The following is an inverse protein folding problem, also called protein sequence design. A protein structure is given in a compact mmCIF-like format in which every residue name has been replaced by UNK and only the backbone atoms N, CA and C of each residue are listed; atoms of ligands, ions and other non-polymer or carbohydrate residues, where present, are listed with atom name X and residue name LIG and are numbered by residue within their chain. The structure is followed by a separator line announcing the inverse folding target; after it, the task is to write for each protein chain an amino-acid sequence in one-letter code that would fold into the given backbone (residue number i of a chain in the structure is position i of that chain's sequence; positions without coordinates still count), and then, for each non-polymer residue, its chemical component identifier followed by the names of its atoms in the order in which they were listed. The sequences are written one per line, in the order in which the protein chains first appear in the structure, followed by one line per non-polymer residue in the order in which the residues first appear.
data_IF_188959827752
#
_entry.id   IF_188959827752
#
_cell.length_a   1.000
_cell.length_b   1.000
_cell.length_c   1.000
_cell.angle_alpha   90.00
_cell.angle_beta   90.00
_cell.angle_gamma   90.00
#
_symmetry.space_group_name_H-M   'P 1'
#
loop_
_entity.id
_entity.type
_entity.pdbx_description
1 polymer ?
#
# COMPACT_ATOMS: atom_id res chain seq x y z
N UNK A 1 -24.33 -13.20 18.14
CA UNK A 1 -23.02 -13.67 18.25
C UNK A 1 -22.29 -12.99 18.64
N UNK A 2 -21.17 -13.08 19.78
CA UNK A 2 -20.29 -12.31 20.23
C UNK A 2 -19.14 -11.88 19.18
N UNK A 3 -18.12 -11.30 19.41
CA UNK A 3 -16.79 -10.90 18.62
C UNK A 3 -15.56 -12.05 19.07
N UNK A 4 -15.70 -13.08 19.89
CA UNK A 4 -14.62 -13.76 20.15
C UNK A 4 -15.18 -15.02 19.75
N UNK A 5 -16.35 -15.29 18.98
CA UNK A 5 -16.25 -16.41 18.50
C UNK A 5 -16.25 -16.08 16.98
N UNK A 6 -16.08 -15.43 16.18
CA UNK A 6 -15.15 -15.16 15.08
C UNK A 6 -13.90 -15.10 14.72
N UNK A 7 -12.73 -14.54 16.18
CA UNK A 7 -11.57 -14.44 15.71
C UNK A 7 -11.08 -16.47 15.81
N UNK A 8 -11.59 -17.32 16.44
CA UNK A 8 -11.19 -18.68 16.73
C UNK A 8 -11.36 -20.00 16.12
N UNK A 9 -11.22 -19.07 14.78
CA UNK A 9 -11.12 -20.17 13.38
C UNK A 9 -10.21 -19.82 12.67
N UNK A 10 -8.95 -18.97 12.99
CA UNK A 10 -7.91 -18.97 12.33
C UNK A 10 -6.78 -19.38 12.47
N UNK A 11 -6.49 -20.38 13.75
CA UNK A 11 -4.90 -20.42 14.25
C UNK A 11 -5.25 -21.79 13.60
N UNK A 12 -4.17 -22.84 12.92
CA UNK A 12 -3.68 -23.56 12.81
C UNK A 12 -2.71 -24.02 11.75
N UNK A 13 -1.58 -24.31 12.11
CA UNK A 13 -0.45 -25.21 11.21
C UNK A 13 0.75 -24.59 10.44
N UNK A 14 1.28 -24.68 10.99
CA UNK A 14 3.42 -25.22 10.86
C UNK A 14 4.01 -24.36 9.72
N UNK A 15 5.60 -23.69 9.81
CA UNK A 15 6.32 -24.83 10.81
C UNK A 15 7.66 -25.44 10.01
N UNK A 16 8.85 -24.29 10.55
CA UNK A 16 10.10 -24.61 10.03
C UNK A 16 10.94 -24.25 8.69
N UNK A 17 12.24 -23.89 9.05
CA UNK A 17 13.55 -24.02 8.38
C UNK A 17 14.80 -23.11 7.75
N UNK A 18 15.68 -22.34 8.47
CA UNK A 18 17.00 -22.43 7.97
C UNK A 18 17.13 -22.43 6.24
N UNK A 19 17.99 -20.93 6.16
CA UNK A 19 19.56 -21.15 5.01
C UNK A 19 19.41 -20.30 4.40
N UNK A 20 20.95 -19.26 4.01
CA UNK A 20 20.97 -18.27 3.05
C UNK A 20 21.23 -16.94 2.77
N UNK A 21 21.64 -16.25 3.72
CA UNK A 21 21.56 -14.87 3.12
C UNK A 21 22.02 -14.34 1.58
N UNK A 22 20.97 -13.87 1.32
CA UNK A 22 20.61 -13.50 0.39
C UNK A 22 19.99 -11.75 0.36
N UNK A 23 20.45 -10.77 -0.32
CA UNK A 23 19.95 -9.47 0.11
C UNK A 23 18.14 -9.45 0.31
N UNK A 24 17.41 -10.75 -0.21
CA UNK A 24 16.34 -10.99 0.31
C UNK A 24 16.31 -11.07 2.09
N UNK A 25 17.61 -11.89 2.62
CA UNK A 25 18.00 -11.96 3.95
C UNK A 25 17.67 -10.57 4.77
N UNK A 26 18.20 -9.29 4.26
CA UNK A 26 17.97 -8.49 5.26
C UNK A 26 16.67 -7.74 5.23
N UNK A 27 16.11 -7.87 4.06
CA UNK A 27 14.13 -7.82 4.64
C UNK A 27 14.37 -8.49 5.26
N UNK A 28 14.19 -10.12 5.38
CA UNK A 28 13.47 -11.05 6.18
C UNK A 28 14.00 -11.09 7.52
N UNK A 29 15.29 -10.12 7.99
CA UNK A 29 15.88 -10.86 9.09
C UNK A 29 15.82 -9.58 10.35
N UNK A 30 15.53 -8.10 9.14
CA UNK A 30 14.82 -6.86 9.88
C UNK A 30 13.32 -7.20 10.21
N UNK A 31 12.84 -8.40 9.51
CA UNK A 31 11.33 -8.77 10.06
C UNK A 31 10.85 -9.83 10.46
N UNK A 32 11.76 -10.38 11.17
CA UNK A 32 12.62 -11.47 12.09
C UNK A 32 12.75 -11.42 13.76
N UNK A 33 13.45 -10.83 13.78
CA UNK A 33 15.01 -9.98 14.53
C UNK A 33 14.01 -9.13 15.19
N UNK A 34 12.90 -8.49 15.66
CA UNK A 34 12.07 -7.68 16.43
C UNK A 34 11.12 -8.08 17.12
N UNK A 35 10.53 -8.16 18.67
CA UNK A 35 9.61 -7.81 18.90
C UNK A 35 8.52 -6.82 18.07
N UNK A 36 8.39 -6.74 16.96
CA UNK A 36 8.45 -6.05 15.56
C UNK A 36 6.82 -5.78 15.86
N UNK A 37 6.58 -4.48 16.38
CA UNK A 37 4.57 -4.51 16.77
C UNK A 37 4.59 -2.62 15.43
N UNK A 38 3.47 -2.16 15.82
CA UNK A 38 3.20 -1.21 14.61
C UNK A 38 3.79 -0.34 13.94
N UNK A 39 5.13 -0.31 14.53
CA UNK A 39 6.90 0.67 13.46
C UNK A 39 6.68 -0.29 12.37
N UNK A 40 6.70 -1.67 12.29
CA UNK A 40 6.95 -2.36 11.19
C UNK A 40 5.88 -2.22 10.02
N UNK A 41 4.86 -2.71 10.64
CA UNK A 41 3.56 -1.86 9.84
C UNK A 41 3.21 -1.06 8.98
N UNK A 42 3.49 -0.17 9.72
CA UNK A 42 4.11 1.16 9.23
C UNK A 42 4.84 1.56 8.06
N UNK A 43 6.01 1.00 8.57
CA UNK A 43 6.83 0.45 7.34
C UNK A 43 6.64 0.17 6.03
N UNK A 44 5.90 -0.78 6.36
CA UNK A 44 5.41 -1.73 5.40
C UNK A 44 4.53 -0.61 4.75
N UNK A 45 3.14 -0.17 5.21
CA UNK A 45 2.79 1.35 4.42
C UNK A 45 3.40 2.17 4.03
N UNK A 46 4.31 2.46 4.10
CA UNK A 46 4.90 3.78 3.65
C UNK A 46 5.83 3.33 2.60
N UNK A 47 6.05 1.69 2.31
CA UNK A 47 6.74 1.77 1.27
C UNK A 47 6.04 1.20 -0.06
N UNK A 48 4.45 1.23 0.11
CA UNK A 48 3.12 1.09 -0.54
C UNK A 48 3.21 2.38 -1.16
N UNK A 49 2.86 3.35 -0.41
CA UNK A 49 3.05 5.33 -0.07
C UNK A 49 3.96 6.03 -1.28
N UNK A 50 5.00 5.07 -0.78
CA UNK A 50 6.33 5.68 -1.84
C UNK A 50 6.13 5.11 -3.21
N UNK A 51 5.42 3.97 -3.37
CA UNK A 51 5.32 3.41 -4.67
C UNK A 51 4.45 4.11 -5.52
N UNK A 52 3.02 4.41 -4.75
CA UNK A 52 1.92 5.26 -5.54
C UNK A 52 2.54 6.94 -5.40
N UNK A 53 3.04 7.63 -5.07
CA UNK A 53 3.77 8.55 -4.69
C UNK A 53 4.41 9.16 -5.94
N UNK A 54 5.46 7.97 -6.58
CA UNK A 54 6.60 8.16 -7.35
C UNK A 54 6.14 7.66 -8.79
N UNK A 55 4.55 6.63 -8.63
CA UNK A 55 3.95 6.21 -9.75
C UNK A 55 3.15 7.53 -10.32
N UNK A 56 2.22 8.32 -9.09
CA UNK A 56 1.86 9.66 -9.80
C UNK A 56 2.49 10.95 -10.43
N UNK A 57 3.92 10.36 -9.61
CA UNK A 57 4.38 12.29 -10.03
C UNK A 57 5.65 11.57 -10.95
N UNK A 58 5.81 10.63 -11.36
CA UNK A 58 6.19 10.32 -12.92
C UNK A 58 4.54 10.37 -14.08
N UNK A 59 4.21 9.81 -13.66
CA UNK A 59 2.40 9.58 -14.63
C UNK A 59 2.13 11.29 -15.21
N UNK A 60 1.82 12.03 -14.22
CA UNK A 60 1.46 13.32 -14.47
C UNK A 60 2.33 14.18 -15.44
N UNK A 61 3.85 13.57 -15.78
CA UNK A 61 4.91 14.07 -16.59
C UNK A 61 4.97 12.65 -17.63
N UNK A 62 4.57 11.73 -17.92
CA UNK A 62 5.22 11.14 -19.42
C UNK A 62 3.65 10.72 -19.63
N UNK A 63 2.68 10.55 -19.24
CA UNK A 63 1.65 10.11 -19.89
C UNK A 63 1.12 11.21 -20.96
N UNK A 64 0.97 10.74 -22.16
CA UNK A 64 0.37 11.48 -22.74
C UNK A 64 -1.16 11.18 -23.05
N UNK A 65 -2.25 12.34 -23.45
CA UNK A 65 -3.43 12.05 -23.87
C UNK A 65 -4.14 12.03 -22.88
N UNK A 66 -4.22 12.04 -21.58
CA UNK A 66 -5.22 12.50 -20.47
C UNK A 66 -5.88 13.83 -20.53
N UNK A 67 -7.08 13.77 -20.25
CA UNK A 67 -7.63 15.07 -20.42
C UNK A 67 -7.56 16.23 -18.81
N UNK A 68 -7.89 17.19 -19.06
CA UNK A 68 -7.50 18.15 -18.22
C UNK A 68 -7.76 17.41 -16.55
N UNK A 69 -8.91 16.76 -16.74
CA UNK A 69 -9.92 16.17 -15.27
C UNK A 69 -8.90 15.20 -14.84
N UNK A 70 -8.71 14.24 -15.66
CA UNK A 70 -7.76 13.48 -15.27
C UNK A 70 -6.07 13.73 -15.29
N UNK A 71 -5.67 14.32 -15.64
CA UNK A 71 -4.34 15.09 -15.16
C UNK A 71 -4.11 16.19 -14.23
N UNK A 72 -5.73 16.80 -13.79
CA UNK A 72 -6.44 16.95 -12.41
C UNK A 72 -5.99 15.97 -11.25
N UNK A 73 -6.76 15.35 -11.33
CA UNK A 73 -7.02 14.10 -10.57
C UNK A 73 -5.67 13.16 -10.17
N UNK A 74 -4.83 13.07 -11.27
CA UNK A 74 -3.41 12.29 -11.03
C UNK A 74 -2.53 13.56 -10.13
N UNK A 75 -2.45 14.29 -10.36
CA UNK A 75 -1.69 15.35 -9.28
C UNK A 75 -2.75 15.69 -8.00
N UNK A 76 -3.39 15.53 -8.27
CA UNK A 76 -4.16 15.76 -6.72
C UNK A 76 -4.17 14.22 -5.69
N UNK A 77 -4.09 12.76 -6.32
CA UNK A 77 -3.96 11.71 -5.90
C UNK A 77 -2.54 12.01 -5.59
N UNK A 78 -1.47 12.08 -6.16
CA UNK A 78 -0.14 12.40 -5.89
C UNK A 78 0.54 13.38 -4.79
N UNK A 79 -0.40 14.63 -4.60
CA UNK A 79 -0.26 15.28 -3.60
C UNK A 79 -0.93 14.62 -1.93
N UNK A 80 -2.28 14.28 -2.09
CA UNK A 80 -2.65 13.30 -1.34
C UNK A 80 -1.51 12.20 -0.66
N UNK A 81 -1.15 11.11 -2.05
CA UNK A 81 -0.18 10.13 -1.50
C UNK A 81 1.11 10.65 -0.53
N UNK A 82 1.71 11.85 -0.86
CA UNK A 82 2.82 12.51 -0.75
C UNK A 82 2.36 12.66 0.91
N UNK A 83 1.21 13.48 1.70
CA UNK A 83 1.04 13.99 2.69
C UNK A 83 0.68 12.58 3.68
N UNK A 84 0.38 11.12 2.74
CA UNK A 84 0.34 10.01 3.39
C UNK A 84 1.71 9.50 3.60
N UNK A 85 2.75 9.28 2.68
CA UNK A 85 3.98 9.47 3.28
C UNK A 85 4.53 10.00 4.49
N UNK A 86 4.51 11.52 4.13
CA UNK A 86 4.90 12.21 5.29
C UNK A 86 4.20 11.88 6.48
N UNK A 87 2.86 11.67 6.77
CA UNK A 87 2.47 11.20 7.83
C UNK A 87 2.86 9.71 8.45
N UNK A 88 3.19 9.11 7.69
CA UNK A 88 3.25 7.62 8.24
C UNK A 88 5.23 8.04 8.66
N UNK A 89 5.82 8.42 7.78
CA UNK A 89 7.16 8.86 8.05
C UNK A 89 7.31 9.73 9.94
N UNK A 90 6.14 10.60 9.99
CA UNK A 90 6.04 11.36 11.40
C UNK A 90 6.08 10.38 12.32
N UNK A 91 4.71 9.68 12.40
CA UNK A 91 4.65 8.25 12.83
C UNK A 91 5.54 7.41 13.39
N UNK A 92 6.30 6.83 12.64
CA UNK A 92 6.83 6.07 13.08
C UNK A 92 8.66 6.59 14.17
N UNK A 93 8.46 7.80 13.42
CA UNK A 93 9.79 8.45 14.34
C UNK A 93 9.34 8.72 15.86
N UNK A 94 7.63 9.21 15.60
CA UNK A 94 7.50 9.61 17.17
C UNK A 94 7.18 8.23 18.01
N UNK A 95 6.88 7.22 17.69
CA UNK A 95 6.78 5.96 17.95
C UNK A 95 8.25 5.39 18.44
N UNK A 96 9.18 6.47 18.17
CA UNK A 96 10.78 5.77 17.74
C UNK A 96 11.46 4.65 16.98
N UNK A 97 10.87 4.51 16.15
CA UNK A 97 11.19 3.78 14.95
C UNK A 97 11.87 4.69 14.15
N UNK A 98 12.66 4.11 12.75
CA UNK A 98 13.52 4.17 12.09
C UNK A 98 12.39 3.96 10.52
N UNK A 99 12.16 5.50 10.27
CA UNK A 99 11.48 5.34 8.31
C UNK A 99 12.25 4.61 7.66
N UNK A 100 11.50 3.21 6.90
CA UNK A 100 12.19 2.68 5.52
C UNK A 100 12.90 3.89 4.51
N UNK A 101 13.70 3.93 3.96
CA UNK A 101 14.08 4.34 2.95
C UNK A 101 12.90 4.03 1.81
N UNK A 102 13.02 4.97 1.04
CA UNK A 102 12.68 5.26 -0.18
C UNK A 102 13.36 4.55 -1.74
N UNK A 103 11.96 3.12 -1.65
CA UNK A 103 12.91 2.13 -3.08
C UNK A 103 13.00 3.21 -4.41
N UNK A 104 13.99 2.37 -4.98
CA UNK A 104 13.53 2.82 -6.46
C UNK A 104 12.49 1.64 -7.34
N UNK A 105 11.60 3.08 -8.06
CA UNK A 105 10.57 1.97 -8.64
C UNK A 105 10.84 1.84 -10.40
N UNK A 106 10.05 0.95 -10.73
CA UNK A 106 10.35 1.00 -12.25
C UNK A 106 8.54 0.73 -12.59
N UNK A 107 8.52 1.12 -13.67
CA UNK A 107 6.52 0.70 -14.09
C UNK A 107 6.44 0.91 -15.19
N UNK A 108 7.53 0.02 -15.80
CA UNK A 108 7.49 -0.83 -17.38
C UNK A 108 6.40 -0.01 -17.94
N UNK A 109 5.38 -0.77 -18.98
CA UNK A 109 4.34 0.09 -20.15
C UNK A 109 3.40 0.73 -19.23
N UNK A 110 3.00 1.08 -18.28
CA UNK A 110 2.56 2.25 -17.17
C UNK A 110 2.27 3.29 -17.36
N UNK A 111 3.32 4.03 -18.48
CA UNK A 111 2.60 5.47 -18.63
C UNK A 111 2.92 5.23 -20.32
N UNK A 112 2.76 4.29 -21.06
CA UNK A 112 2.88 4.17 -22.70
C UNK A 112 1.20 4.83 -23.20
N UNK A 113 0.59 4.81 -22.49
CA UNK A 113 -1.08 5.34 -22.67
C UNK A 113 -2.03 5.96 -21.67
N UNK A 114 -2.82 6.75 -22.25
CA UNK A 114 -4.43 7.01 -21.06
C UNK A 114 -4.44 5.80 -20.22
N UNK A 115 -4.77 4.57 -21.01
CA UNK A 115 -5.27 3.08 -20.46
C UNK A 115 -4.23 2.43 -19.83
N UNK A 116 -3.25 2.70 -20.06
CA UNK A 116 -2.16 1.86 -19.81
C UNK A 116 -2.24 2.19 -18.20
N UNK A 117 -1.97 3.59 -18.17
CA UNK A 117 -1.91 4.79 -17.13
C UNK A 117 -3.29 4.44 -16.14
N UNK A 118 -4.08 4.49 -16.17
CA UNK A 118 -5.36 4.38 -15.37
C UNK A 118 -5.57 2.60 -15.25
N UNK A 119 -5.23 2.13 -15.74
CA UNK A 119 -5.11 0.45 -15.27
C UNK A 119 -4.52 0.21 -14.46
N UNK A 120 -3.09 0.58 -14.19
CA UNK A 120 -2.14 0.48 -13.28
C UNK A 120 -2.35 1.10 -12.11
N UNK A 121 -2.69 2.65 -12.05
CA UNK A 121 -3.63 3.34 -11.08
C UNK A 121 -4.36 2.71 -10.29
N UNK A 122 -5.96 2.02 -10.87
CA UNK A 122 -6.82 1.41 -10.29
C UNK A 122 -5.74 0.33 -9.34
N UNK A 123 -5.02 -0.53 -10.31
CA UNK A 123 -4.38 -2.04 -9.38
C UNK A 123 -3.45 -1.85 -8.42
N UNK A 124 -2.61 -0.10 -8.24
CA UNK A 124 -1.88 0.18 -7.53
C UNK A 124 -3.08 0.66 -5.86
N UNK A 125 -3.83 1.63 -6.48
CA UNK A 125 -4.89 1.82 -5.37
C UNK A 125 -5.90 0.42 -4.44
N UNK A 126 -5.93 -0.35 -5.57
CA UNK A 126 -6.88 -1.61 -4.67
C UNK A 126 -6.01 -2.37 -4.01
N UNK A 127 -4.43 -2.20 -4.24
CA UNK A 127 -3.53 -3.18 -3.42
C UNK A 127 -3.20 -2.14 -2.44
N UNK A 128 -3.27 -0.89 -2.22
CA UNK A 128 -2.85 0.07 -1.12
C UNK A 128 -4.44 -0.31 -0.33
N UNK A 129 -4.86 -0.20 -0.36
CA UNK A 129 -7.13 -0.63 0.16
C UNK A 129 -6.21 -1.86 1.01
N UNK A 130 -6.26 -3.05 -0.01
CA UNK A 130 -6.17 -4.66 0.47
C UNK A 130 -4.77 -4.60 1.37
N UNK A 131 -3.72 -3.87 1.18
CA UNK A 131 -2.72 -3.72 2.53
C UNK A 131 -3.03 -2.89 3.96
N UNK A 132 -4.00 -1.90 3.64
CA UNK A 132 -4.12 -1.58 4.85
C UNK A 132 -5.25 -2.21 5.94
N UNK A 133 -6.04 -3.26 5.13
CA UNK A 133 -7.24 -3.43 5.50
C UNK A 133 -6.63 -4.91 6.49
N UNK A 134 -5.80 -5.65 5.81
CA UNK A 134 -4.53 -6.46 5.60
C UNK A 134 -4.13 -6.81 6.69
N UNK A 135 -3.65 -5.71 7.56
CA UNK A 135 -2.46 -4.90 8.48
C UNK A 135 -3.22 -4.31 9.65
N UNK A 136 -4.59 -4.07 9.59
CA UNK A 136 -5.13 -3.09 10.40
C UNK A 136 -5.54 -4.47 11.90
N UNK A 137 -5.98 -5.18 11.34
CA UNK A 137 -5.78 -6.59 12.67
C UNK A 137 -4.41 -6.80 13.47
N UNK A 138 -3.23 -6.57 12.90
CA UNK A 138 -2.62 -6.58 13.22
C UNK A 138 -1.48 -5.34 14.17
N UNK A 139 -2.67 -4.10 14.26
CA UNK A 139 -2.08 -3.09 14.60
C UNK A 139 -2.62 -3.01 16.29
N UNK A 140 -1.72 -2.58 17.28
CA UNK A 140 -1.51 -2.79 18.19
C UNK A 140 -2.20 -1.53 19.19
N UNK A 141 -1.76 -0.29 18.66
CA UNK A 141 -1.69 1.19 18.99
C UNK A 141 -2.90 1.17 18.77
N UNK A 142 -4.39 1.50 19.01
CA UNK A 142 -5.29 2.44 18.91
C UNK A 142 -5.05 3.74 18.06
N UNK A 143 -4.40 4.54 18.37
CA UNK A 143 -3.54 5.85 17.73
C UNK A 143 -3.55 5.72 16.49
N UNK A 144 -2.64 4.46 15.72
CA UNK A 144 -1.99 3.81 14.42
C UNK A 144 -2.95 3.27 14.07
N UNK A 145 -4.13 2.48 14.27
CA UNK A 145 -5.38 1.93 13.73
C UNK A 145 -6.07 2.92 13.25
N UNK A 146 -6.55 4.37 14.40
CA UNK A 146 -7.11 5.04 13.60
C UNK A 146 -6.85 6.08 12.63
N UNK A 147 -5.49 6.60 13.06
CA UNK A 147 -5.01 7.07 11.43
C UNK A 147 -4.90 6.26 9.91
N UNK A 148 -4.30 4.59 10.01
CA UNK A 148 -4.42 3.98 9.26
C UNK A 148 -6.00 3.69 8.70
N UNK A 149 -7.06 3.87 9.58
CA UNK A 149 -8.31 4.06 8.94
C UNK A 149 -8.63 5.39 8.51
N UNK A 150 -8.08 6.30 8.95
CA UNK A 150 -8.39 7.57 8.23
C UNK A 150 -7.36 7.76 6.76
N UNK A 151 -5.96 7.21 6.23
CA UNK A 151 -5.76 6.23 5.29
C UNK A 151 -6.58 6.14 4.20
N UNK A 152 -6.71 4.72 4.84
CA UNK A 152 -7.20 3.75 4.34
C UNK A 152 -8.86 3.86 3.12
N UNK A 153 -9.27 5.16 3.87
CA UNK A 153 -10.72 5.88 3.19
C UNK A 153 -10.30 6.58 2.24
N UNK A 154 -9.29 7.11 2.42
CA UNK A 154 -8.96 8.25 1.16
C UNK A 154 -8.29 7.09 0.22
N UNK A 155 -7.73 6.24 0.24
CA UNK A 155 -7.31 5.14 -0.64
C UNK A 155 -8.24 4.34 -1.71
N UNK A 156 -9.69 4.47 -0.92
CA UNK A 156 -11.05 4.11 -1.08
C UNK A 156 -11.62 4.70 -2.20
N UNK A 157 -11.25 5.70 -1.96
CA UNK A 157 -12.26 7.36 -2.84
C UNK A 157 -11.47 7.58 -4.01
N UNK A 158 -9.53 7.32 -3.73
CA UNK A 158 -8.74 7.21 -5.09
C UNK A 158 -9.18 6.03 -5.89
N UNK A 159 -9.21 4.89 -5.41
CA UNK A 159 -9.46 3.31 -6.30
C UNK A 159 -10.81 4.23 -6.83
N UNK A 160 -12.45 4.89 -6.03
CA UNK A 160 -13.33 4.68 -6.55
C UNK A 160 -13.26 5.89 -7.75
N UNK A 161 -12.29 6.71 -7.57
CA UNK A 161 -12.29 8.09 -8.67
C UNK A 161 -11.69 7.74 -9.99
N UNK A 162 -10.92 6.54 -9.68
CA UNK A 162 -9.73 5.96 -11.36
C UNK A 162 -10.81 4.93 -11.45
N UNK A 163 -11.83 4.19 -11.36
CA UNK A 163 -12.84 3.65 -11.49
C UNK A 163 -13.71 4.39 -12.53
N UNK A 164 -14.16 5.31 -11.71
CA UNK A 164 -15.27 6.32 -12.39
C UNK A 164 -14.59 7.02 -13.93
N UNK A 165 -13.54 7.23 -13.83
CA UNK A 165 -12.56 7.90 -15.26
C UNK A 165 -12.32 6.81 -16.32
N UNK A 166 -12.33 5.79 -15.69
CA UNK A 166 -12.09 4.36 -16.26
C UNK A 166 -13.60 3.43 -16.97
N UNK A 167 -14.94 4.12 -16.53
CA UNK A 167 -16.38 4.11 -16.43
C UNK A 167 -16.95 2.84 -16.33
N UNK A 168 -16.11 2.34 -14.75
CA UNK A 168 -16.20 1.55 -14.09
C UNK A 168 -17.46 1.55 -13.17
N UNK A 169 -17.86 0.53 -12.27
CA UNK A 169 -18.54 0.92 -10.85
C UNK A 169 -17.69 1.70 -9.87
N UNK A 170 -17.98 2.72 -8.82
CA UNK A 170 -16.94 3.01 -7.92
C UNK A 170 -16.50 1.72 -6.82
N UNK A 171 -17.68 1.70 -6.90
CA UNK A 171 -17.69 0.31 -5.77
C UNK A 171 -18.04 -0.71 -6.26
N UNK A 172 -17.14 -1.55 -7.17
CA UNK A 172 -17.69 -3.38 -7.50
C UNK A 172 -18.07 -4.32 -6.71
N UNK A 173 -17.73 -4.00 -5.32
CA UNK A 173 -18.03 -5.20 -4.26
C UNK A 173 -18.38 -4.25 -2.34
N UNK A 174 -18.96 -5.10 -2.29
CA UNK A 174 -19.79 -4.53 -0.68
C UNK A 174 -18.63 -4.53 0.09
N UNK A 175 -17.28 -5.24 0.64
CA UNK A 175 -16.61 -5.13 1.24
C UNK A 175 -15.07 -5.50 -0.17
N UNK A 176 -14.21 -4.48 0.35
CA UNK A 176 -12.82 -4.32 -0.45
C UNK A 176 -12.02 -6.05 0.38
N UNK A 177 -11.12 -6.53 -0.24
CA UNK A 177 -10.55 -7.58 0.33
C UNK A 177 -9.66 -6.68 1.11
N UNK A 178 -9.42 -7.94 1.93
CA UNK A 178 -7.76 -8.05 2.35
C UNK A 178 -7.10 -8.59 2.54
N UNK A 179 -5.88 -8.50 2.64
CA UNK A 179 -4.60 -9.23 1.93
C UNK A 179 -3.40 -9.31 2.69
N UNK A 180 -2.71 -10.30 3.14
CA UNK A 180 -1.66 -10.54 3.93
C UNK A 180 -0.09 -9.89 3.51
N UNK A 181 0.23 -9.35 4.02
CA UNK A 181 1.49 -8.38 4.06
C UNK A 181 2.57 -9.29 2.74
N UNK A 182 2.50 -10.46 3.28
CA UNK A 182 3.62 -11.08 2.14
C UNK A 182 2.95 -11.96 0.68
N UNK A 183 1.21 -11.12 0.64
CA UNK A 183 0.62 -11.37 -0.53
C UNK A 183 1.11 -9.80 -1.64
N UNK A 184 1.09 -8.49 -0.55
CA UNK A 184 1.28 -7.28 -1.28
C UNK A 184 2.75 -7.36 -1.62
N UNK A 185 3.25 -7.60 -0.45
CA UNK A 185 5.05 -7.63 -1.47
C UNK A 185 5.26 -8.51 -2.57
N UNK A 186 4.51 -9.46 -2.63
CA UNK A 186 4.75 -10.47 -3.90
C UNK A 186 4.35 -9.59 -5.31
N UNK A 187 3.07 -8.73 -4.70
CA UNK A 187 2.42 -8.42 -6.09
C UNK A 187 2.98 -7.03 -6.44
N UNK A 188 4.03 -5.98 -5.49
CA UNK A 188 4.47 -4.82 -5.29
C UNK A 188 5.93 -4.96 -5.96
N UNK A 189 6.72 -6.17 -5.89
CA UNK A 189 7.88 -6.76 -6.08
C UNK A 189 8.52 -6.82 -7.47
N UNK A 190 7.41 -6.59 -8.54
CA UNK A 190 7.81 -6.37 -10.23
C UNK A 190 8.18 -4.78 -10.47
N UNK A 191 7.51 -3.63 -9.32
CA UNK A 191 7.83 -2.17 -9.46
C UNK A 191 8.61 -1.96 -8.54
N UNK A 192 9.62 -2.68 -7.52
CA UNK A 192 10.35 -2.41 -6.90
C UNK A 192 11.64 -3.08 -7.68
N UNK A 193 12.65 -2.06 -8.24
CA UNK A 193 14.24 -2.50 -8.46
C UNK A 193 15.31 -2.51 -7.12
N UNK A 194 16.00 -3.76 -7.47
CA UNK A 194 16.89 -4.07 -6.61
C UNK A 194 18.00 -3.25 -6.64
#
# INVERSE_FOLDING_TARGET
MTREAFLMRSTLAAGAAYGAMSATGLISSALAESGGGDVDILNFALTLEHLETEFYTQGVKRVKGLSKEESDLAKRLRDDEAEHVDALTATIKDLGGKPGAKPTFQFGGAFGNRTAFLKTANVLEDTGVSAYNGAAPMIESVDVLAAAGGIVQIEGRHAALIRLVRNKPPAPLAFDKASEMEEILKAVKPFIRA
#
